data_IF_528086439387
#
_entry.id   IF_528086439387
#
_cell.length_a   1.000
_cell.length_b   1.000
_cell.length_c   1.000
_cell.angle_alpha   90.00
_cell.angle_beta   90.00
_cell.angle_gamma   90.00
#
_symmetry.space_group_name_H-M   'P 1'
#
loop_
_entity.id
_entity.type
_entity.pdbx_description
1 polymer ?
#
# COMPACT_ATOMS: atom_id res chain seq x y z
N UNK A 1 -18.20 -21.54 -4.49
CA UNK A 1 -17.58 -20.51 -4.43
C UNK A 1 -16.31 -19.86 -5.35
N UNK A 2 -16.49 -18.99 -6.15
CA UNK A 2 -15.44 -18.48 -6.58
C UNK A 2 -14.13 -17.44 -6.03
N UNK A 3 -13.32 -17.41 -6.78
CA UNK A 3 -11.90 -17.36 -5.90
C UNK A 3 -12.03 -15.81 -5.74
N UNK A 4 -11.36 -15.18 -4.42
CA UNK A 4 -11.41 -13.97 -3.53
C UNK A 4 -10.67 -13.21 -4.36
N UNK A 5 -11.26 -11.66 -4.22
CA UNK A 5 -9.47 -10.72 -5.06
C UNK A 5 -8.17 -11.28 -4.43
N UNK A 6 -7.76 -11.51 -2.93
CA UNK A 6 -6.92 -11.49 -2.76
C UNK A 6 -5.77 -12.41 -3.85
N UNK A 7 -6.56 -13.70 -4.05
CA UNK A 7 -5.80 -14.79 -4.68
C UNK A 7 -5.70 -14.06 -5.97
N UNK A 8 -5.71 -13.26 -6.83
CA UNK A 8 -5.83 -12.50 -7.97
C UNK A 8 -4.55 -11.71 -7.90
N UNK A 9 -4.81 -10.96 -6.68
CA UNK A 9 -3.55 -9.56 -6.52
C UNK A 9 -2.63 -10.03 -5.96
N UNK A 10 -2.19 -11.73 -5.10
CA UNK A 10 -0.58 -12.23 -4.78
C UNK A 10 -0.37 -12.56 -6.40
N UNK A 11 -0.94 -13.00 -7.03
CA UNK A 11 -0.67 -13.74 -8.13
C UNK A 11 0.22 -12.31 -8.57
N UNK A 12 -0.53 -11.15 -9.13
CA UNK A 12 -0.28 -10.34 -9.93
C UNK A 12 0.65 -9.54 -9.48
N UNK A 13 0.77 -8.96 -7.88
CA UNK A 13 2.02 -8.29 -7.47
C UNK A 13 3.23 -9.30 -7.25
N UNK A 14 3.10 -10.32 -7.35
CA UNK A 14 4.36 -11.23 -7.57
C UNK A 14 4.50 -11.18 -8.98
N UNK A 15 3.99 -11.17 -9.76
CA UNK A 15 4.71 -11.24 -11.37
C UNK A 15 5.14 -9.66 -11.53
N UNK A 16 4.63 -8.48 -11.13
CA UNK A 16 4.83 -6.52 -10.98
C UNK A 16 6.24 -7.08 -10.42
N UNK A 17 6.43 -7.85 -9.51
CA UNK A 17 8.02 -7.22 -8.50
C UNK A 17 8.52 -8.05 -9.57
N UNK A 18 8.73 -9.76 -10.39
CA UNK A 18 9.58 -10.14 -11.26
C UNK A 18 9.99 -9.32 -11.99
N UNK A 19 8.95 -8.61 -13.05
CA UNK A 19 8.65 -7.98 -13.87
C UNK A 19 10.40 -6.63 -13.48
N UNK A 20 10.13 -6.05 -12.18
CA UNK A 20 11.14 -5.26 -11.60
C UNK A 20 12.21 -5.26 -11.68
N UNK A 21 12.60 -6.55 -10.80
CA UNK A 21 13.54 -7.07 -10.45
C UNK A 21 14.53 -7.69 -11.99
N UNK A 22 13.67 -7.91 -12.73
CA UNK A 22 14.27 -7.79 -14.64
C UNK A 22 14.19 -6.39 -14.82
N UNK A 23 13.75 -5.74 -14.69
CA UNK A 23 14.03 -4.32 -16.01
C UNK A 23 14.93 -3.73 -14.59
N UNK A 24 15.01 -3.99 -13.52
CA UNK A 24 16.46 -2.80 -13.14
C UNK A 24 17.16 -3.75 -12.04
N UNK A 25 17.21 -4.53 -12.90
CA UNK A 25 18.30 -5.42 -12.58
C UNK A 25 19.97 -4.13 -13.04
N UNK A 26 20.91 -4.96 -11.31
CA UNK A 26 21.88 -3.87 -11.25
C UNK A 26 21.57 -2.71 -10.67
N UNK A 27 20.19 -1.95 -10.34
CA UNK A 27 20.16 -1.02 -10.39
C UNK A 27 20.40 -0.54 -8.53
N UNK A 28 21.30 0.13 -7.94
CA UNK A 28 20.93 0.66 -6.68
C UNK A 28 19.83 0.97 -6.32
N UNK A 29 20.14 1.73 -4.77
CA UNK A 29 18.90 2.80 -4.62
C UNK A 29 18.69 3.89 -4.95
N UNK A 30 20.01 4.65 -5.11
CA UNK A 30 19.50 5.98 -5.85
C UNK A 30 18.98 5.90 -7.06
N UNK A 31 19.39 5.11 -7.95
CA UNK A 31 18.73 4.77 -9.46
C UNK A 31 17.09 4.50 -9.30
N UNK A 32 16.98 3.12 -9.04
CA UNK A 32 15.08 3.41 -7.80
C UNK A 32 14.82 4.91 -7.66
N UNK A 33 15.27 5.11 -6.90
CA UNK A 33 14.88 6.44 -6.06
C UNK A 33 14.08 7.37 -7.14
N UNK A 34 15.43 7.36 -8.27
CA UNK A 34 14.98 8.31 -9.46
C UNK A 34 14.00 8.07 -10.29
N UNK A 35 13.55 6.82 -10.64
CA UNK A 35 12.33 6.08 -10.91
C UNK A 35 11.39 6.12 -10.21
N UNK A 36 11.45 5.86 -9.13
CA UNK A 36 10.16 6.19 -8.18
C UNK A 36 9.73 7.37 -8.08
N UNK A 37 10.49 8.40 -7.75
CA UNK A 37 10.10 9.76 -7.47
C UNK A 37 9.53 10.81 -9.19
N UNK A 38 10.33 10.36 -10.08
CA UNK A 38 9.79 11.26 -11.14
C UNK A 38 9.39 10.25 -12.21
N UNK A 39 9.59 9.31 -12.54
CA UNK A 39 9.10 8.39 -13.41
C UNK A 39 7.74 7.62 -13.31
N UNK A 40 7.48 6.82 -12.35
CA UNK A 40 6.81 5.68 -11.69
C UNK A 40 5.39 6.53 -11.04
N UNK A 41 4.39 6.32 -11.52
CA UNK A 41 3.11 6.59 -10.65
C UNK A 41 2.04 5.71 -10.15
N UNK A 42 1.14 5.92 -9.60
CA UNK A 42 -0.11 4.99 -8.98
C UNK A 42 -0.98 4.86 -10.12
N UNK A 43 -1.21 4.99 -11.40
CA UNK A 43 -1.86 4.75 -12.29
C UNK A 43 -0.77 3.33 -13.00
N UNK A 44 0.66 3.54 -13.05
CA UNK A 44 1.25 2.35 -13.70
C UNK A 44 0.91 0.61 -12.82
N UNK A 45 0.55 1.28 -11.51
CA UNK A 45 0.38 0.01 -10.58
C UNK A 45 -1.10 0.03 -11.27
N UNK A 46 -2.08 0.55 -11.43
CA UNK A 46 -3.48 0.45 -10.92
C UNK A 46 -3.12 -0.76 -12.48
N UNK A 47 -3.17 0.15 -13.68
CA UNK A 47 -3.03 -0.80 -15.15
C UNK A 47 -2.34 -2.41 -14.98
N UNK A 48 -1.01 -2.32 -14.38
CA UNK A 48 -0.65 -3.74 -13.68
C UNK A 48 -1.69 -4.70 -13.70
N UNK A 49 -2.34 -3.80 -12.51
CA UNK A 49 -3.42 -4.63 -11.57
C UNK A 49 -4.50 -4.95 -12.36
N UNK A 50 -4.97 -4.28 -13.37
CA UNK A 50 -6.10 -4.57 -14.22
C UNK A 50 -5.95 -5.30 -15.17
N UNK A 51 -4.52 -5.26 -15.73
CA UNK A 51 -4.08 -6.12 -17.24
C UNK A 51 -4.53 -7.30 -17.07
N UNK A 52 -4.54 -8.31 -16.03
CA UNK A 52 -5.09 -9.79 -16.28
C UNK A 52 -7.04 -9.92 -16.87
N UNK A 53 -7.31 -9.15 -16.68
CA UNK A 53 -8.81 -9.13 -16.47
C UNK A 53 -9.72 -8.21 -17.62
N UNK A 54 -7.93 -7.32 -18.57
CA UNK A 54 -8.19 -7.21 -19.53
C UNK A 54 -9.31 -6.05 -20.18
N UNK A 55 -10.77 -6.28 -21.07
CA UNK A 55 -12.09 -5.46 -21.03
C UNK A 55 -12.78 -5.77 -19.96
N UNK A 56 -12.74 -6.49 -18.69
CA UNK A 56 -13.42 -6.53 -17.97
C UNK A 56 -12.82 -5.69 -16.57
N UNK A 57 -11.91 -4.85 -16.48
CA UNK A 57 -11.16 -3.92 -16.26
C UNK A 57 -11.84 -2.18 -16.45
N UNK A 58 -12.36 -2.08 -15.22
CA UNK A 58 -12.65 -0.51 -15.57
C UNK A 58 -11.94 0.29 -14.37
N UNK A 59 -11.15 1.61 -15.11
CA UNK A 59 -10.42 2.40 -14.63
C UNK A 59 -10.59 3.52 -14.35
N UNK A 60 -11.09 3.74 -12.77
CA UNK A 60 -11.21 5.04 -12.34
C UNK A 60 -10.77 5.41 -11.91
N UNK A 61 -9.53 5.94 -11.90
CA UNK A 61 -8.23 6.38 -11.48
C UNK A 61 -8.31 7.73 -11.79
N UNK A 62 -8.67 8.76 -10.92
CA UNK A 62 -9.25 10.30 -10.91
C UNK A 62 -10.39 11.03 -11.54
N UNK A 63 -11.31 9.76 -11.73
CA UNK A 63 -12.29 10.49 -11.98
C UNK A 63 -13.25 11.50 -10.93
N UNK A 64 -13.03 10.77 -9.62
CA UNK A 64 -13.66 11.48 -8.15
C UNK A 64 -13.08 13.17 -7.89
N UNK A 65 -11.91 13.37 -8.88
CA UNK A 65 -12.10 14.71 -8.88
C UNK A 65 -12.57 15.65 -9.69
N UNK A 66 -14.12 15.55 -10.45
CA UNK A 66 -14.41 16.20 -11.08
C UNK A 66 -16.29 15.89 -10.44
N UNK A 67 -16.30 15.35 -9.38
CA UNK A 67 -17.96 14.79 -8.77
C UNK A 67 -17.95 15.73 -7.61
N UNK A 68 -18.83 15.43 -6.95
CA UNK A 68 -19.51 16.22 -6.05
C UNK A 68 -19.09 14.62 -4.98
N UNK A 69 -18.93 15.30 -3.57
CA UNK A 69 -18.53 14.13 -2.41
C UNK A 69 -19.68 12.92 -2.79
N UNK A 70 -20.87 13.33 -2.61
CA UNK A 70 -21.40 12.19 -2.39
C UNK A 70 -21.83 11.28 -3.55
N UNK A 71 -20.90 11.56 -4.89
CA UNK A 71 -21.08 10.64 -6.21
C UNK A 71 -19.23 10.49 -6.45
N UNK A 72 -18.70 10.38 -4.84
CA UNK A 72 -17.05 9.84 -4.99
C UNK A 72 -16.67 8.59 -5.05
N UNK A 73 -16.60 8.28 -6.59
CA UNK A 73 -15.86 7.02 -6.42
C UNK A 73 -14.48 6.42 -5.63
N UNK A 74 -14.45 5.41 -5.01
CA UNK A 74 -13.68 5.78 -3.83
C UNK A 74 -12.54 4.23 -4.22
N UNK A 75 -12.40 3.78 -5.13
CA UNK A 75 -11.78 2.72 -5.69
C UNK A 75 -11.27 3.10 -7.40
N UNK A 76 -9.68 2.68 -7.42
CA UNK A 76 -8.94 3.13 -8.84
C UNK A 76 -9.55 2.27 -10.27
N UNK A 77 -10.14 0.73 -9.52
CA UNK A 77 -10.23 -0.30 -10.20
C UNK A 77 -11.14 -0.66 -10.15
N UNK A 78 -12.23 -1.43 -11.04
CA UNK A 78 -13.25 -1.90 -10.86
C UNK A 78 -13.15 -3.19 -12.21
N UNK A 79 -13.82 -4.48 -11.04
CA UNK A 79 -13.79 -5.76 -12.04
C UNK A 79 -15.12 -6.01 -11.90
N UNK A 80 -16.32 -5.56 -13.25
CA UNK A 80 -17.53 -5.42 -12.72
C UNK A 80 -18.09 -7.37 -13.00
N UNK A 81 -17.63 -8.16 -13.84
CA UNK A 81 -18.08 -9.66 -14.04
C UNK A 81 -17.66 -10.00 -12.23
N UNK A 82 -17.06 -9.81 -11.31
CA UNK A 82 -16.85 -10.57 -10.32
C UNK A 82 -16.99 -9.62 -8.95
N UNK A 83 -17.60 -8.32 -9.50
CA UNK A 83 -18.17 -7.40 -8.08
C UNK A 83 -16.87 -6.90 -7.49
N UNK A 84 -15.55 -6.99 -7.83
CA UNK A 84 -14.18 -6.52 -7.45
C UNK A 84 -13.93 -4.79 -7.65
N UNK A 85 -13.53 -4.08 -5.80
CA UNK A 85 -12.87 -2.97 -6.26
C UNK A 85 -12.17 -3.23 -5.48
N UNK A 86 -11.19 -2.41 -6.39
CA UNK A 86 -9.96 -1.94 -5.79
C UNK A 86 -9.18 -0.38 -5.82
N UNK A 87 -8.68 0.10 -4.17
CA UNK A 87 -8.29 0.86 -4.51
C UNK A 87 -6.55 0.94 -4.50
N UNK A 88 -6.00 1.65 -5.10
CA UNK A 88 -4.57 1.71 -5.25
C UNK A 88 -3.46 3.07 -4.62
N UNK A 89 -2.61 2.57 -3.98
CA UNK A 89 -2.14 3.68 -3.52
C UNK A 89 -0.53 3.49 -3.72
N UNK A 90 0.11 3.94 -4.13
CA UNK A 90 1.80 4.35 -4.65
C UNK A 90 2.43 5.53 -3.38
N UNK A 91 3.60 4.76 -3.11
CA UNK A 91 4.31 5.87 -1.79
C UNK A 91 5.42 6.02 -2.61
N UNK A 92 5.65 7.44 -2.74
CA UNK A 92 6.93 7.66 -3.19
C UNK A 92 7.21 9.24 -2.20
N UNK A 93 8.69 9.39 -2.37
CA UNK A 93 8.75 11.02 -2.02
C UNK A 93 8.43 12.04 -2.84
N UNK A 94 7.88 12.99 -2.48
CA UNK A 94 7.13 13.91 -3.28
C UNK A 94 8.25 15.37 -2.53
N UNK A 95 8.04 16.42 -3.79
CA UNK A 95 8.87 17.79 -3.50
C UNK A 95 8.34 18.31 -2.37
N UNK A 96 8.82 18.97 -1.51
CA UNK A 96 8.59 19.23 -0.20
C UNK A 96 8.66 21.27 -0.69
N UNK A 97 8.04 21.50 0.57
CA UNK A 97 8.65 23.21 0.02
C UNK A 97 9.87 23.47 0.30
N UNK A 98 10.91 23.85 0.60
CA UNK A 98 11.89 23.48 0.47
C UNK A 98 12.62 22.63 -1.10
N UNK A 99 11.71 22.56 -1.98
CA UNK A 99 12.29 21.78 -2.84
C UNK A 99 13.29 20.57 -3.00
N UNK A 100 13.28 19.85 -1.65
CA UNK A 100 13.78 18.82 -2.04
C UNK A 100 12.63 17.59 -1.92
N UNK A 101 13.34 16.48 -2.30
CA UNK A 101 12.44 14.81 -2.50
C UNK A 101 12.01 14.35 -1.15
N UNK A 102 11.65 14.98 -0.29
CA UNK A 102 11.56 14.44 1.23
C UNK A 102 10.53 14.43 1.90
N UNK A 103 9.43 15.10 1.13
CA UNK A 103 7.75 14.73 1.95
C UNK A 103 7.37 13.61 1.51
N UNK A 104 6.80 13.18 2.32
CA UNK A 104 5.68 11.77 2.78
C UNK A 104 4.59 12.27 2.88
N UNK A 105 3.64 11.28 2.16
CA UNK A 105 1.96 11.36 2.05
C UNK A 105 1.79 11.29 3.52
N UNK A 106 0.70 12.72 3.99
CA UNK A 106 -0.39 12.77 5.06
C UNK A 106 -0.98 11.30 5.02
N UNK A 107 -0.85 11.43 7.07
CA UNK A 107 -1.72 9.78 7.30
C UNK A 107 -3.10 10.07 6.74
N UNK A 108 -3.55 10.81 7.12
CA UNK A 108 -5.25 11.49 6.57
C UNK A 108 -5.89 11.27 5.63
N UNK A 109 -4.42 10.83 4.26
CA UNK A 109 -4.97 10.16 3.08
C UNK A 109 -5.52 8.93 3.35
N UNK A 110 -4.52 7.83 3.63
CA UNK A 110 -4.58 6.61 4.07
C UNK A 110 -5.53 6.36 5.02
N UNK A 111 -5.50 6.99 6.11
CA UNK A 111 -6.85 6.70 6.78
C UNK A 111 -8.42 6.74 6.21
N UNK A 112 -8.23 7.85 5.30
CA UNK A 112 -10.04 7.82 4.31
C UNK A 112 -9.63 6.46 3.33
N UNK A 113 -8.71 5.91 2.67
CA UNK A 113 -9.00 4.93 2.08
C UNK A 113 -8.90 3.39 3.02
N UNK A 114 -8.09 3.14 4.34
CA UNK A 114 -8.35 2.32 5.12
C UNK A 114 -9.88 2.33 5.80
N UNK A 115 -10.36 3.93 6.11
CA UNK A 115 -11.78 3.66 6.77
C UNK A 115 -12.89 3.04 5.28
N UNK A 116 -12.69 3.70 4.38
CA UNK A 116 -13.33 3.03 3.30
C UNK A 116 -13.34 1.63 3.19
N UNK A 117 -12.37 1.15 2.68
CA UNK A 117 -11.94 -0.26 2.75
C UNK A 117 -12.72 -0.95 4.03
N UNK A 118 -12.74 -0.30 5.31
CA UNK A 118 -13.25 -0.99 6.63
C UNK A 118 -14.40 -1.47 6.29
N UNK A 119 -15.21 0.01 5.93
CA UNK A 119 -16.96 0.24 6.07
C UNK A 119 -17.39 -1.03 4.76
N UNK A 120 -16.75 -0.95 3.68
CA UNK A 120 -17.27 -2.00 2.92
C UNK A 120 -17.07 -3.16 3.32
N UNK A 121 -16.24 -4.23 4.17
CA UNK A 121 -16.05 -5.47 4.96
C UNK A 121 -17.14 -4.91 5.81
N UNK A 122 -17.14 -3.95 6.48
CA UNK A 122 -18.37 -4.55 7.37
C UNK A 122 -19.97 -4.21 6.94
N UNK A 123 -19.82 -4.00 5.98
CA UNK A 123 -21.30 -3.96 4.98
C UNK A 123 -21.06 -5.21 4.04
N UNK A 124 -20.27 -6.49 4.78
CA UNK A 124 -20.52 -7.53 4.00
C UNK A 124 -19.66 -7.61 2.59
N UNK A 125 -18.85 -6.81 2.00
CA UNK A 125 -18.10 -7.41 0.80
C UNK A 125 -16.80 -8.07 0.94
N UNK A 126 -16.75 -8.92 1.92
CA UNK A 126 -15.63 -9.87 2.08
C UNK A 126 -15.06 -10.25 0.37
N UNK A 127 -14.06 -10.29 0.66
CA UNK A 127 -13.56 -11.05 -0.84
C UNK A 127 -13.94 -10.31 -1.87
N UNK A 128 -13.93 -8.89 -1.82
CA UNK A 128 -14.88 -8.35 -2.81
C UNK A 128 -13.99 -6.71 -3.40
N UNK A 129 -13.47 -6.37 -2.16
CA UNK A 129 -12.89 -5.18 -1.95
C UNK A 129 -11.52 -5.53 -1.13
N UNK A 130 -10.70 -4.46 -1.64
CA UNK A 130 -9.35 -4.53 -1.64
C UNK A 130 -8.48 -3.39 -2.19
N UNK A 131 -7.58 -2.91 -0.85
CA UNK A 131 -6.84 -1.76 -0.77
C UNK A 131 -5.18 -2.44 -1.19
N UNK A 132 -4.77 -1.55 -2.01
CA UNK A 132 -3.11 -1.84 -2.39
C UNK A 132 -2.40 -0.84 -2.42
N UNK A 133 -1.36 -1.02 -1.58
CA UNK A 133 -0.14 -0.26 -1.45
C UNK A 133 0.61 -0.76 -1.85
N UNK A 134 1.92 0.17 -3.05
CA UNK A 134 2.98 -0.44 -3.72
C UNK A 134 3.90 0.87 -3.87
N UNK A 135 5.34 0.47 -3.29
CA UNK A 135 6.71 1.42 -3.41
C UNK A 135 7.95 1.13 -3.92
N UNK A 136 8.91 1.48 -4.14
CA UNK A 136 10.06 0.69 -4.87
C UNK A 136 10.69 0.87 -3.54
N UNK A 137 11.80 -0.31 -2.96
CA UNK A 137 12.73 -1.22 -2.47
C UNK A 137 13.89 0.30 -2.08
N UNK A 138 13.76 1.44 -2.19
CA UNK A 138 14.70 2.58 -2.96
C UNK A 138 15.17 3.52 -1.48
N UNK A 139 14.07 3.14 -0.39
CA UNK A 139 14.58 3.98 0.84
C UNK A 139 15.09 3.32 2.37
N UNK A 140 15.57 3.87 3.47
CA UNK A 140 15.99 2.72 4.37
C UNK A 140 15.33 2.47 5.76
N UNK A 141 14.55 3.75 5.74
CA UNK A 141 13.36 3.27 6.47
C UNK A 141 11.72 3.52 5.60
N UNK A 142 10.92 3.07 5.94
CA UNK A 142 9.25 3.10 5.37
C UNK A 142 8.98 4.43 5.60
N UNK A 143 8.85 4.88 6.87
CA UNK A 143 8.80 6.42 7.61
C UNK A 143 9.25 7.64 6.42
N UNK A 144 10.23 7.17 5.57
CA UNK A 144 10.24 8.23 4.80
C UNK A 144 9.05 8.03 3.96
N UNK A 145 8.31 7.53 3.74
CA UNK A 145 7.31 7.14 2.41
C UNK A 145 6.28 7.41 3.01
N UNK A 146 5.90 7.40 4.26
CA UNK A 146 4.75 7.85 5.15
C UNK A 146 4.89 8.17 6.67
N UNK A 147 4.12 9.20 7.23
CA UNK A 147 3.90 9.80 8.17
C UNK A 147 3.83 8.78 9.36
N UNK A 148 4.67 7.83 10.50
CA UNK A 148 4.00 7.07 11.14
C UNK A 148 4.60 7.79 12.61
N UNK A 149 4.49 9.00 12.49
CA UNK A 149 5.22 9.80 14.23
C UNK A 149 4.42 10.56 14.48
N UNK A 150 4.29 10.65 16.01
CA UNK A 150 3.49 11.21 16.71
C UNK A 150 3.62 13.17 17.06
N UNK A 151 4.80 13.29 16.94
CA UNK A 151 5.67 13.91 16.59
C UNK A 151 6.28 15.18 15.20
N UNK A 152 7.09 16.19 14.67
CA UNK A 152 7.80 16.94 14.36
C UNK A 152 9.57 16.48 14.93
N UNK A 153 10.03 16.42 14.06
CA UNK A 153 11.21 16.43 14.32
C UNK A 153 12.17 15.15 13.64
N UNK A 154 13.18 15.22 13.65
CA UNK A 154 14.77 13.87 12.79
C UNK A 154 14.05 12.88 13.39
N UNK A 155 13.63 12.31 14.96
CA UNK A 155 13.54 11.30 15.35
C UNK A 155 11.90 10.33 16.35
N UNK A 156 11.25 10.93 15.31
CA UNK A 156 9.67 10.98 16.00
C UNK A 156 9.48 9.78 16.14
N UNK A 157 9.01 9.53 17.79
CA UNK A 157 8.14 7.86 18.24
C UNK A 157 7.39 7.51 17.02
N UNK A 158 7.24 6.50 17.35
CA UNK A 158 5.84 6.12 16.82
C UNK A 158 4.53 5.94 17.22
N UNK A 159 3.67 6.49 15.99
CA UNK A 159 2.16 6.46 16.51
C UNK A 159 2.06 4.90 16.34
N UNK A 160 1.64 4.24 17.77
CA UNK A 160 1.03 2.85 17.73
C UNK A 160 -0.29 2.67 16.94
N UNK A 161 -1.12 3.70 16.47
CA UNK A 161 -2.30 3.38 16.02
C UNK A 161 -2.10 3.84 14.59
N UNK A 162 -1.46 4.32 14.23
CA UNK A 162 -0.97 3.94 12.61
C UNK A 162 -0.21 2.73 11.93
N UNK A 163 0.91 2.36 13.43
CA UNK A 163 1.80 1.61 13.14
C UNK A 163 0.71 0.12 12.78
N UNK A 164 -0.24 0.03 13.71
CA UNK A 164 -1.44 -0.93 13.79
C UNK A 164 -1.87 -1.89 12.52
N UNK A 165 -1.57 -0.61 11.44
CA UNK A 165 -2.16 -0.71 10.36
C UNK A 165 -0.90 -1.24 9.25
N UNK A 166 0.23 -1.57 9.60
CA UNK A 166 1.67 -2.11 8.96
C UNK A 166 1.73 -3.35 9.79
N UNK A 167 1.68 -4.58 10.14
CA UNK A 167 2.12 -4.92 10.99
C UNK A 167 3.47 -6.28 10.66
N UNK A 168 3.39 -5.88 9.04
CA UNK A 168 5.03 -6.01 8.58
C UNK A 168 5.91 -5.40 8.90
N UNK A 169 5.51 -4.28 9.92
CA UNK A 169 6.78 -3.44 10.13
C UNK A 169 7.70 -3.89 11.89
N UNK A 170 8.29 -4.12 11.99
CA UNK A 170 9.03 -4.80 13.53
C UNK A 170 10.05 -3.54 13.78
N UNK A 171 10.10 -3.56 15.23
CA UNK A 171 11.68 -2.96 15.30
C UNK A 171 13.00 -3.76 14.80
N UNK A 172 13.90 -2.83 14.34
CA UNK A 172 15.09 -3.91 13.66
C UNK A 172 16.46 -4.57 14.72
N UNK A 173 15.73 -3.79 16.30
CA UNK A 173 16.35 -4.32 17.09
C UNK A 173 15.17 -4.36 18.37
N UNK A 174 14.84 -4.98 19.48
CA UNK A 174 13.96 -5.35 20.17
C UNK A 174 14.60 -4.04 21.19
N UNK A 175 16.04 -4.18 21.62
CA UNK A 175 16.63 -2.84 22.29
C UNK A 175 16.43 -1.47 22.02
N UNK A 176 15.98 -1.00 20.52
CA UNK A 176 15.80 -0.36 19.59
C UNK A 176 15.10 0.67 20.36
N UNK A 177 15.02 1.92 20.60
CA UNK A 177 13.88 3.36 21.00
C UNK A 177 12.69 2.85 19.81
N UNK A 178 11.54 2.98 20.22
CA UNK A 178 10.75 2.77 19.16
C UNK A 178 10.22 4.53 18.10
N UNK A 179 11.26 4.48 17.69
CA UNK A 179 11.40 5.35 16.65
C UNK A 179 10.58 5.10 15.40
N UNK A 180 10.42 6.40 14.42
CA UNK A 180 10.11 5.64 13.13
C UNK A 180 11.34 5.12 12.55
N UNK A 181 12.39 5.59 12.12
CA UNK A 181 13.29 4.74 11.87
C UNK A 181 14.49 3.65 11.72
N UNK A 182 13.97 3.11 13.05
CA UNK A 182 14.48 1.91 14.03
C UNK A 182 13.62 0.87 13.47
N UNK A 183 12.22 0.60 12.47
CA UNK A 183 11.08 0.07 11.92
C UNK A 183 11.88 -0.48 10.70
N UNK A 184 11.60 -1.91 10.37
CA UNK A 184 11.71 -2.61 9.18
C UNK A 184 10.90 -3.37 9.15
N UNK A 185 11.03 -3.91 7.76
CA UNK A 185 10.09 -5.01 7.56
C UNK A 185 10.12 -5.82 8.06
N UNK A 186 9.37 -6.84 8.15
CA UNK A 186 9.34 -8.58 8.60
C UNK A 186 8.96 -9.15 7.66
N UNK A 187 10.48 -9.54 6.96
CA UNK A 187 10.54 -10.40 5.63
C UNK A 187 10.21 -12.07 6.08
N UNK A 188 10.28 -12.21 7.26
CA UNK A 188 10.15 -13.55 7.98
C UNK A 188 8.97 -14.22 7.65
N UNK A 189 8.05 -12.83 7.67
CA UNK A 189 6.11 -13.06 7.60
C UNK A 189 5.77 -12.81 6.34
N UNK A 190 6.56 -12.14 5.39
CA UNK A 190 6.19 -11.66 4.18
C UNK A 190 5.24 -13.44 3.59
N UNK A 191 4.49 -12.62 2.69
CA UNK A 191 3.53 -13.58 2.13
C UNK A 191 2.32 -14.17 3.24
N UNK A 192 2.45 -14.30 4.16
CA UNK A 192 1.87 -14.55 4.99
C UNK A 192 0.25 -13.46 5.75
N UNK A 193 -0.98 -14.27 5.67
CA UNK A 193 -1.90 -13.47 6.13
C UNK A 193 -1.54 -12.60 7.57
N UNK A 194 -1.33 -11.45 7.98
CA UNK A 194 -1.35 -10.63 9.15
C UNK A 194 -2.90 -10.16 9.63
N UNK A 195 -3.29 -10.16 10.73
CA UNK A 195 -4.76 -9.41 10.90
C UNK A 195 -4.34 -7.72 11.07
N UNK A 196 -5.16 -7.20 11.09
CA UNK A 196 -4.94 -5.53 11.46
C UNK A 196 -5.68 -5.56 12.83
N UNK A 197 -5.24 -4.97 13.63
CA UNK A 197 -5.73 -4.56 14.96
C UNK A 197 -6.59 -3.18 14.77
N UNK A 198 -7.50 -3.18 14.75
CA UNK A 198 -8.40 -1.72 14.61
C UNK A 198 -9.11 -1.94 15.74
N UNK A 199 -9.71 -0.77 16.06
CA UNK A 199 -10.75 -0.36 17.15
C UNK A 199 -11.87 -1.61 17.22
N UNK A 200 -12.06 -1.63 18.89
CA UNK A 200 -12.86 -2.55 18.87
C UNK A 200 -14.53 -2.27 18.54
N UNK A 201 -15.03 -0.79 17.61
CA UNK A 201 -16.23 -0.84 17.38
C UNK A 201 -16.17 -1.00 15.94
N UNK A 202 -15.06 -2.15 15.52
CA UNK A 202 -15.37 -2.37 13.64
C UNK A 202 -15.38 -4.40 13.55
N UNK A 203 -16.68 -4.37 13.27
CA UNK A 203 -17.00 -5.77 13.03
C UNK A 203 -16.42 -6.64 12.10
N UNK A 204 -15.33 -6.58 11.19
CA UNK A 204 -14.85 -7.09 9.95
C UNK A 204 -13.48 -7.78 10.80
N UNK A 205 -13.35 -8.93 9.24
CA UNK A 205 -11.84 -9.38 9.54
C UNK A 205 -10.86 -9.09 8.77
N UNK A 206 -10.50 -7.78 8.99
CA UNK A 206 -9.30 -7.04 8.06
C UNK A 206 -7.83 -7.95 7.75
N UNK A 207 -7.58 -8.17 6.63
CA UNK A 207 -5.92 -8.91 6.73
C UNK A 207 -5.38 -7.73 5.92
N UNK A 208 -3.73 -8.17 5.87
CA UNK A 208 -2.86 -7.26 5.50
C UNK A 208 -1.67 -8.72 5.31
N UNK A 209 -1.15 -8.42 3.74
CA UNK A 209 -0.25 -9.26 3.06
C UNK A 209 0.69 -8.75 2.46
N UNK A 210 2.04 -8.52 3.47
CA UNK A 210 3.33 -7.92 2.63
C UNK A 210 3.95 -9.14 2.09
N UNK A 211 4.27 -8.08 0.89
CA UNK A 211 4.27 -9.01 -0.28
C UNK A 211 5.89 -8.35 -0.72
N UNK A 212 6.98 -9.21 -0.69
CA UNK A 212 8.07 -8.54 -1.14
C UNK A 212 9.34 -9.30 -0.45
N UNK A 213 10.63 -9.95 -0.73
CA UNK A 213 11.87 -10.05 -0.36
C UNK A 213 12.85 -8.76 -0.57
N UNK A 214 13.84 -8.87 0.90
CA UNK A 214 14.82 -8.26 0.73
C UNK A 214 15.34 -7.70 -0.52
N UNK A 215 15.91 -8.66 -1.18
CA UNK A 215 16.36 -7.88 -2.56
C UNK A 215 15.58 -7.02 -3.55
N UNK A 216 13.90 -7.39 -3.47
CA UNK A 216 13.12 -6.95 -4.43
C UNK A 216 13.48 -5.56 -4.67
N UNK A 217 13.02 -5.42 -5.84
CA UNK A 217 12.61 -3.86 -6.40
C UNK A 217 11.17 -2.91 -5.80
N UNK A 218 11.16 -3.70 -5.70
CA UNK A 218 9.49 -3.53 -4.76
C UNK A 218 8.69 -3.72 -4.02
N UNK A 219 8.25 -3.61 -3.56
CA UNK A 219 6.87 -4.74 -2.43
C UNK A 219 5.35 -3.84 -2.78
N UNK A 220 4.73 -4.50 -2.33
CA UNK A 220 3.44 -4.62 -1.38
C UNK A 220 2.98 -4.73 -0.62
N UNK A 221 1.74 -3.66 0.02
CA UNK A 221 1.01 -4.85 0.81
C UNK A 221 -0.65 -4.57 0.46
N UNK A 222 -1.42 -5.87 0.48
CA UNK A 222 -2.34 -5.86 -0.03
C UNK A 222 -3.68 -5.94 1.13
N UNK A 223 -4.55 -5.16 1.60
CA UNK A 223 -5.16 -5.22 2.56
C UNK A 223 -6.47 -5.90 1.97
N UNK A 224 -7.82 -6.02 2.76
CA UNK A 224 -8.89 -6.88 2.13
C UNK A 224 -9.23 -7.61 3.43
N UNK A 225 -11.03 -8.53 3.33
CA UNK A 225 -11.74 -8.48 4.62
C UNK A 225 -11.56 -10.31 4.03
N UNK A 226 -11.54 -11.17 5.08
CA UNK A 226 -11.87 -12.41 5.15
C UNK A 226 -13.23 -13.05 5.65
#
# INVERSE_FOLDING_TARGET
MGPTIDQYLVANCLYVIDEFNMLYKGWGKPELKNEADEKFNEMDITVRLGYPFKQNAHYTAGESGRLKKAQKINHDLYIGQRDFKIEVKYLKNWISSANTRAASKNWSVFQQDFDWLMDEIDNGKNGKVAFVIGWFNCVDSFSQLIQLGTGSGAYPLVDERKLSYFPFLVKKNENAPKQTKNLTYDYVNAYTESPLRTSSERKGKYRCMFIGEEGDKFHFALYYGK
#
